data_IF_332115994549
#
_entry.id   IF_332115994549
#
_cell.length_a   1.000
_cell.length_b   1.000
_cell.length_c   1.000
_cell.angle_alpha   90.00
_cell.angle_beta   90.00
_cell.angle_gamma   90.00
#
_symmetry.space_group_name_H-M   'P 1'
#
loop_
_entity.id
_entity.type
_entity.pdbx_description
1 polymer ?
#
# COMPACT_ATOMS: atom_id res chain seq x y z
N UNK A 1 12.89 51.24 -51.81
CA UNK A 1 12.30 50.87 -52.11
C UNK A 1 13.99 49.93 -52.22
N UNK A 2 14.10 48.69 -51.35
CA UNK A 2 13.55 47.87 -50.27
C UNK A 2 14.67 47.67 -49.00
N UNK A 3 13.88 47.95 -47.36
CA UNK A 3 15.17 47.46 -46.68
C UNK A 3 14.29 46.37 -46.72
N UNK A 4 15.19 45.50 -46.20
CA UNK A 4 15.03 43.76 -45.79
C UNK A 4 15.37 43.48 -44.29
N UNK A 5 14.87 43.56 -43.48
CA UNK A 5 15.02 42.61 -42.24
C UNK A 5 14.49 41.18 -41.87
N UNK A 6 15.23 40.23 -42.48
CA UNK A 6 14.62 38.77 -42.44
C UNK A 6 14.92 38.65 -41.23
N UNK A 7 14.10 38.36 -40.02
CA UNK A 7 14.44 38.68 -38.62
C UNK A 7 15.12 36.53 -38.50
N UNK A 8 16.08 36.64 -37.83
CA UNK A 8 16.41 35.62 -36.80
C UNK A 8 16.01 34.45 -37.08
N UNK A 9 16.63 33.32 -36.83
CA UNK A 9 16.93 32.08 -36.88
C UNK A 9 15.68 31.45 -36.02
N UNK A 10 14.71 31.31 -36.42
CA UNK A 10 13.42 30.72 -35.26
C UNK A 10 13.54 29.05 -34.37
N UNK A 11 14.68 28.82 -34.36
CA UNK A 11 14.65 27.71 -33.45
C UNK A 11 13.43 27.19 -32.58
N UNK A 12 12.76 26.86 -33.33
CA UNK A 12 12.06 26.30 -32.29
C UNK A 12 12.19 24.83 -31.54
N UNK A 13 12.73 25.40 -30.34
CA UNK A 13 12.80 24.00 -29.20
C UNK A 13 11.73 23.18 -29.32
N UNK A 14 11.18 23.12 -29.91
CA UNK A 14 10.18 21.39 -29.06
C UNK A 14 10.69 21.16 -27.73
N UNK A 15 10.50 21.65 -26.98
CA UNK A 15 10.64 21.21 -25.49
C UNK A 15 9.85 19.98 -25.67
N UNK A 16 9.99 18.49 -25.57
CA UNK A 16 9.22 17.42 -25.25
C UNK A 16 9.29 17.68 -24.28
N UNK A 17 8.36 17.75 -23.83
CA UNK A 17 7.91 16.88 -21.91
C UNK A 17 7.96 15.92 -21.97
N UNK A 18 9.36 15.16 -22.02
CA UNK A 18 9.30 13.66 -21.93
C UNK A 18 8.87 13.42 -20.04
N UNK A 19 7.99 13.11 -19.96
CA UNK A 19 6.84 12.51 -18.66
C UNK A 19 7.63 11.12 -18.92
N UNK A 20 8.85 11.08 -17.77
CA UNK A 20 9.25 9.82 -18.02
C UNK A 20 8.61 9.48 -17.07
N UNK A 21 7.35 8.84 -16.88
CA UNK A 21 6.39 8.13 -16.14
C UNK A 21 7.32 7.38 -15.69
N UNK A 22 7.94 7.42 -14.51
CA UNK A 22 8.94 6.41 -13.34
C UNK A 22 7.09 5.55 -13.13
N UNK A 23 7.61 4.39 -13.79
CA UNK A 23 6.71 3.24 -13.49
C UNK A 23 7.05 2.64 -12.09
N UNK A 24 5.86 3.34 -11.10
CA UNK A 24 6.34 2.71 -9.42
C UNK A 24 5.83 0.82 -9.92
N UNK A 25 7.12 -0.01 -9.31
CA UNK A 25 6.61 -1.16 -9.30
C UNK A 25 5.62 -1.76 -8.86
N UNK A 26 4.43 -2.28 -9.54
CA UNK A 26 3.12 -2.99 -8.84
C UNK A 26 3.87 -3.91 -7.60
N UNK A 27 3.40 -3.39 -6.10
CA UNK A 27 3.10 -4.42 -5.18
C UNK A 27 1.56 -5.00 -5.21
N UNK A 28 1.98 -6.26 -4.23
CA UNK A 28 0.50 -6.94 -3.89
C UNK A 28 1.00 -6.76 -2.25
N UNK A 29 -0.55 -6.31 -1.49
CA UNK A 29 -0.45 -6.05 -0.06
C UNK A 29 -1.68 -7.53 0.11
N UNK A 30 -1.28 -8.31 0.79
CA UNK A 30 -1.72 -9.67 1.18
C UNK A 30 -1.95 -9.46 2.60
N UNK A 31 -3.58 -9.15 2.90
CA UNK A 31 -3.47 -9.47 4.44
C UNK A 31 -4.52 -11.09 4.84
N UNK A 32 -3.71 -11.31 5.29
CA UNK A 32 -4.36 -13.25 6.30
C UNK A 32 -4.82 -12.96 7.26
N UNK A 33 -6.13 -12.90 7.40
CA UNK A 33 -6.87 -13.38 8.61
C UNK A 33 -6.56 -14.66 9.58
N UNK A 34 -6.20 -14.34 10.19
CA UNK A 34 -5.40 -15.22 11.95
C UNK A 34 -6.07 -15.00 12.82
N UNK A 35 -7.47 -14.36 13.27
CA UNK A 35 -7.51 -13.66 14.72
C UNK A 35 -8.35 -15.17 15.24
N UNK A 36 -8.48 -15.24 16.10
CA UNK A 36 -8.97 -16.21 17.58
C UNK A 36 -10.61 -16.18 17.10
N UNK A 37 -11.16 -17.60 17.30
CA UNK A 37 -12.41 -17.44 18.03
C UNK A 37 -13.55 -18.02 16.35
N UNK A 38 -12.35 -18.08 14.89
CA UNK A 38 -13.19 -17.64 14.17
C UNK A 38 -13.44 -16.67 13.64
N UNK A 39 -12.76 -15.27 14.05
CA UNK A 39 -13.78 -13.73 14.14
C UNK A 39 -13.42 -13.84 12.66
N UNK A 40 -14.47 -12.82 11.90
CA UNK A 40 -13.84 -11.82 10.57
C UNK A 40 -13.39 -10.25 10.99
N UNK A 41 -12.59 -10.57 9.77
CA UNK A 41 -11.58 -9.18 10.06
C UNK A 41 -12.86 -8.20 8.65
N UNK A 42 -13.21 -7.08 9.26
CA UNK A 42 -13.67 -6.06 8.13
C UNK A 42 -12.11 -5.03 7.82
N UNK A 43 -12.23 -4.78 6.85
CA UNK A 43 -11.23 -3.72 6.49
C UNK A 43 -11.53 -2.94 5.39
N UNK A 44 -11.75 -1.62 5.73
CA UNK A 44 -11.87 -0.49 4.66
C UNK A 44 -10.53 0.47 4.31
N UNK A 45 -10.33 0.36 2.66
CA UNK A 45 -9.23 0.24 2.39
C UNK A 45 -8.98 2.01 1.56
N UNK A 46 -8.40 2.98 1.58
CA UNK A 46 -8.20 3.85 0.48
C UNK A 46 -6.50 4.00 -0.31
N UNK A 47 -6.50 4.46 -1.19
CA UNK A 47 -5.19 4.34 -2.00
C UNK A 47 -5.26 5.48 -2.90
N UNK A 48 -3.62 6.25 -2.55
CA UNK A 48 -3.89 7.41 -3.77
C UNK A 48 -5.08 8.45 -3.44
N UNK A 49 -6.15 8.37 -2.35
CA UNK A 49 -6.89 9.28 -2.49
C UNK A 49 -8.50 8.36 -3.08
N UNK A 50 -8.10 7.99 -3.71
CA UNK A 50 -9.24 6.74 -3.86
C UNK A 50 -9.91 5.49 -3.32
N UNK A 51 -11.00 5.45 -2.68
CA UNK A 51 -11.72 4.66 -2.12
C UNK A 51 -11.75 3.66 -2.20
N UNK A 52 -11.41 1.96 -2.12
CA UNK A 52 -11.56 0.27 -2.49
C UNK A 52 -12.26 -0.27 -1.61
N UNK A 53 -12.64 1.07 -0.91
CA UNK A 53 -13.96 0.04 -0.37
C UNK A 53 -13.78 -1.13 0.74
N UNK A 54 -15.04 -1.75 1.16
CA UNK A 54 -14.91 -2.72 2.16
C UNK A 54 -15.00 -4.15 2.03
N UNK A 55 -13.92 -4.63 2.61
CA UNK A 55 -14.24 -5.72 2.80
C UNK A 55 -13.72 -6.99 3.76
N UNK A 56 -14.82 -8.04 3.89
CA UNK A 56 -15.03 -8.73 5.01
C UNK A 56 -13.88 -10.07 4.36
N UNK A 57 -13.07 -10.26 5.23
CA UNK A 57 -12.10 -11.44 5.29
C UNK A 57 -12.17 -12.58 6.37
N UNK A 58 -13.04 -13.08 5.82
CA UNK A 58 -13.57 -14.54 6.74
C UNK A 58 -11.67 -15.66 7.32
N UNK A 59 -12.30 -15.96 8.14
CA UNK A 59 -10.96 -16.74 9.51
C UNK A 59 -10.14 -17.25 8.67
N UNK A 60 -9.03 -17.66 8.65
CA UNK A 60 -7.85 -18.58 7.58
C UNK A 60 -8.37 -17.91 6.07
N UNK A 61 -8.58 -17.15 5.82
CA UNK A 61 -8.58 -16.20 4.02
C UNK A 61 -8.00 -15.15 4.28
N UNK A 62 -7.24 -15.30 2.40
CA UNK A 62 -6.72 -13.58 2.63
C UNK A 62 -7.59 -12.42 1.69
N UNK A 63 -7.10 -11.27 1.72
CA UNK A 63 -7.53 -10.82 0.46
C UNK A 63 -6.52 -9.77 -0.12
N UNK A 64 -6.33 -9.51 -1.08
CA UNK A 64 -5.16 -8.72 -1.45
C UNK A 64 -5.52 -7.57 -2.64
N UNK A 65 -4.50 -6.34 -2.37
CA UNK A 65 -5.02 -5.36 -3.40
C UNK A 65 -3.70 -5.26 -3.93
N UNK A 66 -3.57 -5.26 -5.25
CA UNK A 66 -2.31 -4.54 -6.04
C UNK A 66 -2.20 -3.01 -6.11
N UNK A 67 -1.06 -1.96 -5.11
CA UNK A 67 -1.15 -1.22 -5.21
C UNK A 67 0.62 -0.65 -5.44
N UNK A 68 0.84 0.14 -5.63
CA UNK A 68 1.80 1.42 -6.24
C UNK A 68 2.18 2.54 -5.26
N UNK A 69 1.35 2.56 -4.65
CA UNK A 69 1.22 4.18 -3.45
C UNK A 69 0.54 4.14 -2.22
N UNK A 70 0.69 4.76 -1.21
CA UNK A 70 0.44 4.45 -0.08
C UNK A 70 -1.56 3.62 0.01
N UNK A 71 -1.60 2.52 0.84
CA UNK A 71 -2.25 1.69 1.26
C UNK A 71 -2.75 1.76 2.72
N UNK A 72 -3.75 2.67 2.92
CA UNK A 72 -3.97 2.86 4.28
C UNK A 72 -5.65 1.99 4.23
N UNK A 73 -5.62 1.88 5.30
CA UNK A 73 -6.32 0.93 5.96
C UNK A 73 -7.23 0.94 7.58
N UNK A 74 -9.08 1.07 7.28
CA UNK A 74 -9.19 1.17 8.68
C UNK A 74 -9.40 -0.62 8.99
N UNK A 75 -9.40 -1.05 10.10
CA UNK A 75 -9.71 -2.55 10.08
C UNK A 75 -9.88 -2.57 11.37
N UNK A 76 -11.45 -3.57 11.29
CA UNK A 76 -12.05 -3.83 13.06
C UNK A 76 -12.16 -5.14 12.65
N UNK A 77 -12.22 -6.07 14.31
CA UNK A 77 -12.49 -7.30 14.47
C UNK A 77 -13.40 -6.97 15.63
N UNK A 78 -14.46 -7.41 16.27
CA UNK A 78 -15.22 -7.72 17.59
C UNK A 78 -15.64 -6.26 17.87
N UNK A 79 -14.75 -5.64 19.21
CA UNK A 79 -14.90 -3.76 19.46
C UNK A 79 -13.40 -3.45 19.32
N UNK A 80 -12.69 -4.10 18.65
CA UNK A 80 -11.01 -3.28 18.59
C UNK A 80 -11.17 -2.86 17.14
N UNK A 81 -10.88 -1.70 16.86
CA UNK A 81 -10.41 -1.32 15.79
C UNK A 81 -9.18 -0.35 15.58
N UNK A 82 -8.68 -0.07 14.29
CA UNK A 82 -7.52 0.69 14.16
C UNK A 82 -7.38 1.01 12.55
N UNK A 83 -6.13 2.04 12.45
CA UNK A 83 -6.25 2.36 11.09
C UNK A 83 -4.75 2.45 11.05
N UNK A 84 -4.11 1.72 10.12
CA UNK A 84 -2.86 1.50 9.54
C UNK A 84 -2.50 1.33 7.79
N UNK A 85 -1.32 2.00 8.45
CA UNK A 85 -0.34 2.02 6.58
C UNK A 85 0.11 0.58 6.41
N UNK A 86 -1.12 -0.04 5.45
CA UNK A 86 -0.61 -1.42 5.12
C UNK A 86 0.60 -1.38 4.10
N UNK A 87 0.48 -0.64 3.78
CA UNK A 87 1.71 -0.24 2.72
C UNK A 87 2.45 1.12 2.30
N UNK A 88 3.13 1.34 2.54
CA UNK A 88 3.79 2.71 2.06
C UNK A 88 5.19 2.15 1.11
N UNK A 89 5.40 2.29 0.07
CA UNK A 89 6.18 2.65 -0.89
C UNK A 89 7.47 3.08 -0.58
N UNK A 90 7.90 3.77 0.69
CA UNK A 90 9.11 4.04 1.12
C UNK A 90 9.71 3.48 2.10
N UNK A 91 8.40 3.05 3.21
CA UNK A 91 8.98 1.73 4.16
C UNK A 91 8.87 0.34 3.33
N UNK A 92 8.26 -0.45 3.18
CA UNK A 92 7.57 -1.34 2.36
C UNK A 92 8.60 -2.01 1.13
N UNK A 93 8.74 -1.10 0.13
CA UNK A 93 9.55 -1.81 -1.51
C UNK A 93 10.55 -2.39 -1.02
N UNK A 94 11.50 -2.12 0.11
CA UNK A 94 12.38 -3.39 0.08
C UNK A 94 12.51 -4.31 0.74
N UNK A 95 11.56 -4.48 1.89
CA UNK A 95 11.11 -5.42 3.12
C UNK A 95 9.95 -7.01 2.64
N UNK A 96 8.60 -6.38 1.32
CA UNK A 96 8.11 -7.05 0.72
C UNK A 96 8.84 -8.49 0.27
N UNK A 97 8.22 -9.60 0.43
CA UNK A 97 8.51 -10.83 0.07
C UNK A 97 8.32 -11.42 -1.40
N UNK A 98 8.35 -12.02 -2.11
CA UNK A 98 8.82 -12.70 -3.33
C UNK A 98 7.48 -12.57 -4.39
N UNK A 99 8.00 -11.63 -5.76
CA UNK A 99 6.92 -11.28 -6.07
C UNK A 99 6.48 -10.02 -5.81
N UNK A 100 6.71 -9.26 -4.82
CA UNK A 100 6.49 -7.96 -4.36
C UNK A 100 5.61 -7.90 -3.53
N UNK A 101 5.29 -8.91 -3.18
CA UNK A 101 4.25 -9.08 -1.95
C UNK A 101 4.22 -9.30 -0.65
N UNK A 102 3.38 -8.24 -0.15
CA UNK A 102 3.75 -7.40 1.08
C UNK A 102 2.89 -8.88 2.25
N UNK A 103 3.20 -9.50 2.32
CA UNK A 103 2.18 -10.61 3.54
C UNK A 103 2.03 -10.27 4.68
N UNK A 104 1.35 -9.45 5.20
CA UNK A 104 0.16 -9.29 6.65
C UNK A 104 -0.46 -10.83 6.97
N UNK A 105 -0.23 -10.74 8.30
CA UNK A 105 -0.97 -11.84 9.12
C UNK A 105 -1.41 -11.18 10.36
N UNK A 106 -3.20 -10.93 10.40
CA UNK A 106 -3.84 -10.18 11.13
C UNK A 106 -3.82 -11.41 12.74
N UNK A 107 -3.47 -11.01 13.85
CA UNK A 107 -3.53 -11.73 15.14
C UNK A 107 -3.93 -11.02 15.90
N UNK A 108 -4.71 -11.55 17.00
CA UNK A 108 -5.18 -11.12 18.24
C UNK A 108 -4.57 -9.68 18.55
N UNK A 109 -3.17 -9.95 19.15
CA UNK A 109 -1.92 -8.57 19.57
C UNK A 109 -2.06 -7.72 18.83
N UNK A 110 -2.06 -7.23 17.08
CA UNK A 110 -1.80 -7.17 15.98
C UNK A 110 -1.65 -7.32 14.71
N UNK A 111 -0.63 -6.86 13.87
CA UNK A 111 -0.13 -7.19 12.23
C UNK A 111 1.08 -7.14 12.35
N UNK A 112 0.90 -8.65 11.90
CA UNK A 112 2.60 -9.19 11.66
C UNK A 112 2.68 -8.91 10.01
N UNK A 113 3.89 -8.07 9.58
CA UNK A 113 4.13 -8.11 8.12
C UNK A 113 5.58 -9.37 8.45
N UNK A 114 5.92 -9.97 6.98
CA UNK A 114 7.08 -10.81 6.71
C UNK A 114 7.54 -10.09 5.95
N UNK A 115 8.75 -9.57 6.69
CA UNK A 115 10.12 -9.23 6.31
C UNK A 115 11.21 -10.27 5.64
N UNK A 116 11.55 -9.98 4.55
CA UNK A 116 11.99 -10.52 3.79
C UNK A 116 13.54 -11.26 4.08
N UNK A 117 14.15 -9.94 4.30
CA UNK A 117 15.54 -9.79 4.72
C UNK A 117 15.70 -10.68 5.84
N UNK A 118 14.76 -10.88 6.98
CA UNK A 118 14.61 -11.56 8.36
C UNK A 118 14.15 -12.75 8.15
N UNK A 119 13.66 -13.00 7.15
CA UNK A 119 13.02 -14.27 6.67
C UNK A 119 11.56 -14.81 8.25
N UNK A 120 10.96 -13.83 8.27
CA UNK A 120 9.98 -13.73 9.53
C UNK A 120 8.73 -13.13 9.92
N UNK A 121 7.67 -13.30 10.21
CA UNK A 121 6.41 -12.63 10.63
C UNK A 121 7.39 -11.68 11.27
N UNK A 122 6.97 -9.99 11.87
CA UNK A 122 7.46 -9.28 12.54
C UNK A 122 6.17 -8.41 13.12
N UNK A 123 5.77 -8.04 14.73
CA UNK A 123 4.76 -7.23 14.53
C UNK A 123 4.82 -6.09 14.40
N UNK A 124 4.09 -5.41 13.39
CA UNK A 124 4.52 -4.02 13.27
C UNK A 124 3.36 -2.82 13.64
N UNK A 125 2.33 -3.26 13.76
CA UNK A 125 0.87 -2.36 14.31
C UNK A 125 0.70 -3.57 15.66
N UNK A 126 0.55 -2.86 16.89
CA UNK A 126 -0.23 -2.92 18.02
C UNK A 126 -1.65 -2.71 17.63
N UNK A 127 -3.09 -3.62 18.03
CA UNK A 127 -3.77 -2.51 17.69
C UNK A 127 -4.22 -1.46 18.85
N UNK A 128 -4.92 -0.44 18.98
CA UNK A 128 -5.28 0.69 20.01
C UNK A 128 -6.39 -0.40 21.01
N UNK A 129 -5.99 0.06 22.00
CA UNK A 129 -7.08 0.07 23.32
C UNK A 129 -6.70 -1.77 23.52
N UNK A 130 -5.97 -2.21 23.21
CA UNK A 130 -5.76 -3.60 23.86
C UNK A 130 -5.29 -3.65 25.58
N UNK A 131 -6.62 -3.54 26.46
CA UNK A 131 -5.78 -3.50 27.82
C UNK A 131 -5.95 -5.18 27.97
N UNK A 132 -4.34 -5.47 27.97
CA UNK A 132 -4.14 -6.82 28.37
C UNK A 132 -4.70 -7.27 29.55
N UNK A 133 -5.49 -8.19 29.45
CA UNK A 133 -6.50 -8.56 31.14
C UNK A 133 -5.38 -9.99 31.17
#
# INVERSE_FOLDING_TARGET
MNTHPMATFSFFLLLTLSFVGSSMADYKANVFNNLPGNSNLTVHCKSAGLDLGTQTITYLHDFSWTVNNLLNCDMSWGNVNGNFDIFDPKRDASRCAYGNTCFWRVKEDGLYLFIKEHKRLELQFKWPGQIFA
#
